data_IF_483869489456
#
_entry.id   IF_483869489456
#
_cell.length_a   1.000
_cell.length_b   1.000
_cell.length_c   1.000
_cell.angle_alpha   90.00
_cell.angle_beta   90.00
_cell.angle_gamma   90.00
#
_symmetry.space_group_name_H-M   'P 1'
#
loop_
_entity.id
_entity.type
_entity.pdbx_description
1 polymer ?
#
# COMPACT_ATOMS: atom_id res chain seq x y z
N UNK A 1 22.96 -2.48 23.14
CA UNK A 1 22.73 -2.07 21.63
C UNK A 1 22.19 -3.24 20.94
N UNK A 2 21.77 -3.72 19.80
CA UNK A 2 21.32 -4.50 19.16
C UNK A 2 22.36 -5.80 19.30
N UNK A 3 23.21 -5.78 19.09
CA UNK A 3 24.66 -6.41 19.22
C UNK A 3 24.77 -7.30 20.10
N UNK A 4 24.29 -6.42 21.51
CA UNK A 4 24.49 -7.26 22.70
C UNK A 4 23.09 -8.24 23.53
N UNK A 5 21.84 -7.90 22.26
CA UNK A 5 20.59 -8.45 22.70
C UNK A 5 20.83 -9.88 21.89
N UNK A 6 21.41 -9.38 20.66
CA UNK A 6 21.69 -10.83 19.47
C UNK A 6 22.15 -11.65 20.20
N UNK A 7 23.15 -11.12 20.96
CA UNK A 7 24.67 -12.31 21.53
C UNK A 7 23.76 -13.10 22.59
N UNK A 8 22.67 -12.72 23.33
CA UNK A 8 22.25 -12.92 24.55
C UNK A 8 21.20 -14.44 23.92
N UNK A 9 20.90 -14.77 22.66
CA UNK A 9 20.18 -15.69 21.69
C UNK A 9 21.38 -16.81 21.49
N UNK A 10 22.76 -16.46 21.70
CA UNK A 10 23.91 -17.62 21.37
C UNK A 10 23.57 -19.03 22.25
N UNK A 11 22.77 -18.77 23.61
CA UNK A 11 22.92 -19.46 24.53
C UNK A 11 21.59 -20.91 24.34
N UNK A 12 20.70 -20.57 23.38
CA UNK A 12 19.53 -20.58 23.25
C UNK A 12 19.84 -22.09 22.43
N UNK A 13 19.79 -23.47 23.33
CA UNK A 13 19.94 -24.83 22.90
C UNK A 13 18.78 -25.19 21.71
N UNK A 14 17.61 -25.12 22.07
CA UNK A 14 16.71 -25.53 21.23
C UNK A 14 15.67 -24.37 21.10
N UNK A 15 15.22 -23.60 19.72
CA UNK A 15 14.12 -23.22 19.40
C UNK A 15 12.90 -23.87 20.07
N UNK A 16 11.64 -23.14 20.36
CA UNK A 16 10.48 -23.76 21.20
C UNK A 16 9.86 -24.14 19.43
N UNK A 17 8.95 -25.36 19.10
CA UNK A 17 8.21 -25.96 18.48
C UNK A 17 7.06 -24.24 17.72
N UNK A 18 7.43 -24.71 16.22
CA UNK A 18 7.01 -22.92 15.66
C UNK A 18 5.69 -23.01 15.54
N UNK A 19 4.70 -22.45 15.25
CA UNK A 19 3.19 -22.27 15.15
C UNK A 19 2.95 -22.93 14.09
N UNK A 20 1.24 -24.12 15.04
CA UNK A 20 0.58 -24.59 13.08
C UNK A 20 0.07 -23.85 12.90
N UNK A 21 -0.03 -23.92 11.26
CA UNK A 21 -0.71 -22.98 10.29
C UNK A 21 -2.36 -22.74 10.84
N UNK A 22 -3.08 -23.84 11.74
CA UNK A 22 -4.37 -23.31 12.16
C UNK A 22 -4.40 -22.55 13.31
N UNK A 23 -3.22 -22.06 14.15
CA UNK A 23 -2.77 -21.41 15.68
C UNK A 23 -3.31 -19.86 15.04
N UNK A 24 -3.87 -19.28 16.37
CA UNK A 24 -4.31 -17.93 16.42
C UNK A 24 -3.16 -17.56 16.28
N UNK A 25 -2.58 -16.58 15.47
CA UNK A 25 -1.80 -15.22 14.77
C UNK A 25 -2.05 -14.17 15.42
N UNK A 26 -3.43 -13.71 14.93
CA UNK A 26 -4.07 -12.11 15.73
C UNK A 26 -5.50 -12.20 15.89
N UNK A 27 -5.72 -11.26 16.33
CA UNK A 27 -6.97 -10.78 16.77
C UNK A 27 -6.94 -9.55 16.14
N UNK A 28 -7.56 -9.05 15.21
CA UNK A 28 -8.32 -7.59 14.89
C UNK A 28 -9.38 -7.27 15.03
N UNK A 29 -9.62 -5.48 16.21
CA UNK A 29 -11.24 -5.72 16.07
C UNK A 29 -11.37 -4.24 15.40
N UNK A 30 -12.47 -4.87 15.06
CA UNK A 30 -13.24 -3.78 14.16
C UNK A 30 -13.97 -3.53 14.82
N UNK A 31 -14.72 -2.09 14.65
CA UNK A 31 -16.10 -1.21 14.86
C UNK A 31 -17.57 -2.10 14.46
N UNK A 32 -17.86 -2.75 15.09
CA UNK A 32 -18.89 -3.52 14.62
C UNK A 32 -20.09 -2.69 14.72
N UNK A 33 -21.09 -3.11 13.77
CA UNK A 33 -22.43 -2.43 13.24
C UNK A 33 -23.33 -2.01 14.28
N UNK A 34 -23.07 -2.88 15.22
CA UNK A 34 -23.85 -3.08 16.33
C UNK A 34 -23.12 -2.14 18.03
N UNK A 35 -22.46 -0.82 17.51
CA UNK A 35 -21.43 -0.55 18.44
C UNK A 35 -20.73 -1.17 19.48
N UNK A 36 -20.60 -2.79 19.77
CA UNK A 36 -19.50 -3.40 20.04
C UNK A 36 -18.43 -3.51 19.44
N UNK A 37 -16.93 -3.36 19.61
CA UNK A 37 -15.73 -4.04 19.03
C UNK A 37 -16.27 -5.54 18.67
N UNK A 38 -15.76 -5.91 17.26
CA UNK A 38 -15.49 -7.25 17.16
C UNK A 38 -14.41 -7.76 16.92
N UNK A 39 -13.79 -8.90 17.37
CA UNK A 39 -12.15 -9.30 17.73
C UNK A 39 -12.16 -10.22 16.46
N UNK A 40 -11.60 -10.12 15.24
CA UNK A 40 -11.63 -10.94 13.80
C UNK A 40 -10.28 -12.03 14.45
N UNK A 41 -10.07 -13.05 14.78
CA UNK A 41 -9.76 -14.12 14.69
C UNK A 41 -8.69 -14.48 13.50
N UNK A 42 -7.72 -14.56 13.47
CA UNK A 42 -7.07 -15.07 12.21
C UNK A 42 -5.75 -16.02 12.75
N UNK A 43 -5.84 -16.70 11.84
CA UNK A 43 -4.72 -18.38 12.21
C UNK A 43 -3.48 -17.50 11.52
N UNK A 44 -2.30 -18.10 11.22
CA UNK A 44 -1.16 -18.22 10.49
C UNK A 44 -1.41 -18.73 9.19
N UNK A 45 -2.30 -19.58 8.72
CA UNK A 45 -2.83 -20.00 7.39
C UNK A 45 -3.91 -18.70 6.71
N UNK A 46 -4.71 -18.46 7.17
CA UNK A 46 -4.98 -17.00 6.78
C UNK A 46 -3.94 -16.42 6.26
N UNK A 47 -3.18 -15.22 7.25
CA UNK A 47 -2.38 -14.66 7.09
C UNK A 47 -1.42 -15.19 5.68
N UNK A 48 -0.86 -15.96 5.57
CA UNK A 48 0.29 -16.54 4.73
C UNK A 48 -1.18 -16.94 3.18
N UNK A 49 -2.10 -17.22 3.36
CA UNK A 49 -2.48 -17.71 1.98
C UNK A 49 -3.00 -16.04 1.19
N UNK A 50 -3.20 -15.57 1.95
CA UNK A 50 -3.35 -14.31 1.50
C UNK A 50 -2.21 -13.61 1.06
N UNK A 51 -1.07 -13.59 1.43
CA UNK A 51 -0.07 -13.06 0.89
C UNK A 51 0.30 -13.62 -0.48
N UNK A 52 0.24 -15.69 -0.25
CA UNK A 52 0.11 -15.95 -1.85
C UNK A 52 -0.08 -15.49 -2.33
N UNK A 53 -1.76 -15.34 -2.25
CA UNK A 53 -3.18 -14.54 -3.53
C UNK A 53 -2.39 -13.44 -3.76
N UNK A 54 -1.52 -12.93 -3.17
CA UNK A 54 -0.51 -11.00 -3.71
C UNK A 54 0.31 -11.75 -5.16
N UNK A 55 0.97 -12.61 -4.60
CA UNK A 55 1.70 -13.08 -5.75
C UNK A 55 1.49 -12.88 -7.48
N UNK A 56 -0.07 -13.63 -7.54
CA UNK A 56 -0.60 -13.75 -8.60
C UNK A 56 -1.05 -11.71 -8.95
N UNK A 57 -1.60 -11.70 -8.25
CA UNK A 57 -1.82 -10.06 -8.60
C UNK A 57 -0.55 -9.01 -8.70
N UNK A 58 0.50 -9.33 -7.91
CA UNK A 58 1.57 -8.18 -7.91
C UNK A 58 2.93 -8.61 -8.49
N UNK A 59 3.57 -9.41 -8.06
CA UNK A 59 4.31 -10.23 -8.61
C UNK A 59 5.80 -8.87 -8.06
N UNK A 60 5.56 -8.83 -6.99
CA UNK A 60 6.23 -8.43 -6.21
C UNK A 60 7.63 -8.89 -6.15
N UNK A 61 9.00 -8.48 -6.01
CA UNK A 61 9.89 -9.60 -5.74
C UNK A 61 11.05 -8.55 -4.68
N UNK A 62 12.53 -9.00 -4.59
CA UNK A 62 13.62 -8.66 -3.57
C UNK A 62 14.28 -7.07 -4.43
N UNK A 63 13.66 -6.76 -5.83
CA UNK A 63 14.24 -5.58 -5.98
C UNK A 63 13.33 -4.05 -5.91
N UNK A 64 12.04 -4.81 -5.18
CA UNK A 64 10.82 -3.56 -5.04
C UNK A 64 11.12 -3.33 -3.71
N UNK A 65 10.56 -1.71 -4.13
CA UNK A 65 10.33 -0.72 -2.64
C UNK A 65 8.97 -0.58 -2.33
N UNK A 66 8.56 -0.97 -1.28
CA UNK A 66 6.95 -0.96 -0.96
C UNK A 66 7.14 0.37 0.33
N UNK A 67 6.69 1.57 -0.22
CA UNK A 67 6.08 2.58 0.93
C UNK A 67 4.87 2.01 1.80
N UNK A 68 4.64 1.62 3.10
CA UNK A 68 3.86 1.89 3.53
C UNK A 68 3.42 2.84 4.71
N UNK A 69 2.48 3.58 4.72
CA UNK A 69 2.22 4.56 4.75
C UNK A 69 0.48 4.58 5.55
N UNK A 70 0.03 3.57 5.32
CA UNK A 70 -1.68 3.31 5.73
C UNK A 70 -1.33 2.75 7.38
N UNK A 71 -2.36 2.28 8.43
CA UNK A 71 -2.03 1.87 9.89
C UNK A 71 -1.96 0.36 9.79
N UNK A 72 -0.52 0.21 10.31
CA UNK A 72 -0.65 -1.59 10.13
C UNK A 72 -1.62 -2.17 10.96
N UNK A 73 -2.10 -1.70 12.02
CA UNK A 73 -3.36 -2.25 12.76
C UNK A 73 -4.75 -2.44 11.68
N UNK A 74 -4.26 -1.57 10.64
CA UNK A 74 -5.58 -2.70 9.73
C UNK A 74 -4.92 -3.52 8.69
N UNK A 75 -6.08 -4.72 8.51
CA UNK A 75 -5.48 -5.93 7.74
C UNK A 75 -4.95 -5.67 6.47
N UNK A 76 -5.40 -4.73 5.66
CA UNK A 76 -4.91 -4.44 4.52
C UNK A 76 -3.28 -4.09 4.30
N UNK A 77 -3.23 -3.01 4.57
CA UNK A 77 -1.90 -2.63 4.76
C UNK A 77 -0.89 -3.31 5.38
N UNK A 78 -1.35 -4.18 6.66
CA UNK A 78 -0.11 -5.34 7.27
C UNK A 78 0.01 -6.37 6.32
N UNK A 79 -1.31 -7.16 5.35
CA UNK A 79 -1.10 -7.88 4.40
C UNK A 79 -0.82 -7.54 3.42
N UNK A 80 -0.70 -6.61 2.58
CA UNK A 80 -1.08 -6.20 1.15
C UNK A 80 0.45 -5.54 1.39
N UNK A 81 0.94 -4.85 2.01
CA UNK A 81 2.31 -3.99 2.55
C UNK A 81 3.46 -4.65 3.37
N UNK A 82 2.77 -5.25 4.46
CA UNK A 82 4.06 -5.46 5.40
C UNK A 82 4.69 -7.04 5.29
N UNK A 83 3.81 -7.70 5.25
CA UNK A 83 3.84 -9.57 5.30
C UNK A 83 4.03 -9.93 3.79
N UNK A 84 3.64 -9.34 2.41
CA UNK A 84 3.78 -9.34 1.36
C UNK A 84 5.29 -9.01 1.10
N UNK A 85 5.83 -8.09 1.47
CA UNK A 85 7.23 -7.23 1.65
C UNK A 85 8.22 -7.84 1.96
N UNK A 86 7.88 -8.57 3.20
CA UNK A 86 8.74 -9.80 4.17
C UNK A 86 8.56 -10.90 3.58
N UNK A 87 7.80 -11.34 2.82
CA UNK A 87 7.91 -12.95 2.16
C UNK A 87 8.63 -12.71 0.85
N UNK A 88 8.42 -12.00 0.28
CA UNK A 88 8.84 -11.78 -1.33
C UNK A 88 10.32 -11.15 -1.31
N UNK A 89 11.09 -10.84 0.19
CA UNK A 89 11.94 -9.95 0.33
C UNK A 89 12.02 -8.44 -0.27
N UNK A 90 11.36 -7.79 -0.15
CA UNK A 90 11.53 -6.59 -0.80
C UNK A 90 11.75 -5.58 0.16
N UNK A 91 12.25 -4.74 -0.10
CA UNK A 91 12.55 -3.14 1.26
C UNK A 91 11.45 -2.70 1.43
N UNK A 92 11.08 -2.51 2.77
CA UNK A 92 9.84 -1.79 3.17
C UNK A 92 10.54 -0.49 4.02
N UNK A 93 9.78 0.43 3.29
CA UNK A 93 10.02 1.99 3.49
C UNK A 93 8.38 2.35 4.56
N UNK A 94 8.85 3.08 5.69
CA UNK A 94 7.67 3.78 6.13
C UNK A 94 7.62 4.98 6.02
N UNK A 95 6.49 5.17 5.71
CA UNK A 95 6.04 7.29 5.83
C UNK A 95 6.23 7.44 7.10
N UNK A 96 6.72 8.82 6.91
CA UNK A 96 6.32 9.44 8.24
C UNK A 96 5.20 9.74 8.88
N UNK A 97 3.90 9.88 7.96
CA UNK A 97 2.93 10.06 7.95
C UNK A 97 2.11 10.61 6.92
N UNK A 98 0.54 10.67 6.60
CA UNK A 98 -0.02 10.83 5.39
C UNK A 98 0.03 12.23 4.85
N UNK A 99 0.56 12.94 5.86
CA UNK A 99 0.93 14.65 5.79
C UNK A 99 2.55 14.86 5.30
N UNK A 100 2.99 14.00 5.18
CA UNK A 100 4.29 13.99 4.67
C UNK A 100 4.63 12.72 3.24
N UNK A 101 3.90 12.30 2.86
CA UNK A 101 3.70 10.71 1.81
C UNK A 101 3.97 11.66 0.58
N UNK A 102 3.93 13.46 0.09
CA UNK A 102 4.48 13.50 -1.15
C UNK A 102 6.05 13.60 -0.72
N UNK A 103 6.85 14.09 0.08
CA UNK A 103 7.91 14.28 0.43
C UNK A 103 8.65 13.28 0.16
N UNK A 104 8.19 11.80 1.06
CA UNK A 104 8.62 10.44 1.63
C UNK A 104 8.54 9.75 -0.13
N UNK A 105 7.38 10.46 -0.60
CA UNK A 105 7.21 9.72 -1.88
C UNK A 105 7.99 9.97 -3.23
N UNK A 106 8.75 11.40 -3.05
CA UNK A 106 10.02 11.48 -3.58
C UNK A 106 11.31 11.15 -3.12
N UNK A 107 11.60 11.12 -1.93
CA UNK A 107 12.98 10.71 -0.96
C UNK A 107 12.61 9.05 -1.55
N UNK A 108 12.05 8.32 -1.03
CA UNK A 108 12.01 6.51 -1.19
C UNK A 108 11.70 6.41 -2.53
N UNK A 109 11.23 6.88 -3.53
CA UNK A 109 10.95 6.67 -5.17
C UNK A 109 10.41 4.51 -5.01
N UNK A 110 9.07 4.59 -3.97
CA UNK A 110 9.21 3.46 -4.19
C UNK A 110 8.44 2.96 -5.58
N UNK A 111 8.65 1.54 -5.84
CA UNK A 111 8.31 0.67 -7.01
C UNK A 111 6.66 0.31 -6.57
N UNK A 112 6.46 -0.02 -5.20
CA UNK A 112 5.10 -0.34 -4.51
C UNK A 112 4.76 0.51 -4.09
N UNK A 113 3.61 0.58 -3.77
CA UNK A 113 2.57 1.14 -3.06
C UNK A 113 1.16 0.60 -2.38
N UNK A 114 0.69 0.47 -1.66
CA UNK A 114 -0.55 0.07 -1.42
C UNK A 114 -1.70 1.27 -1.50
N UNK A 115 -2.50 1.11 -1.60
CA UNK A 115 -3.57 2.78 -1.45
C UNK A 115 -4.85 2.22 -1.14
N UNK A 116 -5.54 3.71 -0.87
CA UNK A 116 -7.26 3.77 -0.90
C UNK A 116 -7.75 4.35 -1.53
N UNK A 117 -9.43 4.35 -2.42
CA UNK A 117 -9.44 5.30 -2.76
C UNK A 117 -9.58 6.69 -2.41
N UNK A 118 -9.68 7.32 -1.08
CA UNK A 118 -9.76 8.80 -0.37
C UNK A 118 -8.33 9.40 -0.46
N UNK A 119 -7.03 8.56 -1.03
CA UNK A 119 -5.85 9.26 -1.44
C UNK A 119 -5.51 9.89 -2.75
N UNK A 120 -6.29 8.52 -3.73
CA UNK A 120 -6.25 9.11 -4.96
C UNK A 120 -7.46 10.40 -5.20
N UNK A 121 -8.21 10.33 -4.61
CA UNK A 121 -8.98 11.91 -4.39
C UNK A 121 -8.28 13.21 -4.06
N UNK A 122 -7.90 13.00 -2.75
CA UNK A 122 -6.87 14.08 -2.27
C UNK A 122 -5.79 14.33 -3.22
N UNK A 123 -5.02 13.55 -3.97
CA UNK A 123 -4.14 13.62 -4.88
C UNK A 123 -4.62 14.14 -6.25
N UNK A 124 -5.78 14.04 -6.53
CA UNK A 124 -6.54 14.57 -8.02
C UNK A 124 -6.87 15.94 -7.62
N UNK A 125 -8.13 15.93 -6.40
CA UNK A 125 -8.13 17.35 -5.93
C UNK A 125 -6.92 18.68 -5.71
N UNK A 126 -5.46 17.86 -5.01
CA UNK A 126 -4.49 19.07 -4.86
C UNK A 126 -4.03 19.35 -6.36
N UNK A 127 -3.97 18.52 -7.31
CA UNK A 127 -3.51 18.43 -8.86
C UNK A 127 -4.46 19.54 -9.42
N UNK A 128 -5.88 19.48 -9.86
CA UNK A 128 -6.75 20.28 -9.82
C UNK A 128 -6.94 21.47 -9.01
N UNK A 129 -6.42 21.96 -7.81
CA UNK A 129 -6.44 23.04 -7.42
C UNK A 129 -4.73 23.94 -7.75
N UNK A 130 -3.98 23.11 -7.84
CA UNK A 130 -2.59 23.17 -8.66
C UNK A 130 -2.69 23.93 -10.27
N UNK A 131 -3.71 23.32 -11.00
CA UNK A 131 -3.89 23.65 -11.77
C UNK A 131 -4.80 25.34 -12.16
N UNK A 132 -6.13 25.21 -11.32
CA UNK A 132 -6.39 26.17 -11.39
C UNK A 132 -5.38 27.42 -11.40
N UNK A 133 -4.76 26.99 -10.39
CA UNK A 133 -3.72 28.49 -10.39
C UNK A 133 -2.58 28.77 -11.38
N UNK A 134 -2.49 27.54 -12.68
CA UNK A 134 -0.94 27.78 -13.56
C UNK A 134 -1.47 28.97 -14.34
N UNK A 135 -0.67 29.45 -14.95
CA UNK A 135 -0.76 30.34 -16.45
C UNK A 135 -1.56 29.40 -17.45
N UNK A 136 -2.33 30.24 -18.84
CA UNK A 136 -3.20 29.38 -19.34
C UNK A 136 -2.55 28.48 -20.23
N UNK A 137 -0.83 29.08 -20.77
CA UNK A 137 -0.32 27.96 -21.52
C UNK A 137 0.36 26.98 -21.07
N UNK A 138 0.78 26.68 -19.79
CA UNK A 138 1.07 25.84 -19.00
C UNK A 138 -0.36 24.69 -18.32
N UNK A 139 -1.40 25.41 -18.13
CA UNK A 139 -2.61 25.02 -17.49
C UNK A 139 -3.06 24.01 -19.04
N UNK A 140 -2.95 24.32 -20.70
CA UNK A 140 -3.11 23.83 -21.61
C UNK A 140 -2.35 22.26 -22.21
N UNK A 141 -1.16 22.69 -21.44
CA UNK A 141 -0.21 21.46 -21.98
C UNK A 141 -0.84 20.15 -20.50
N UNK A 142 -1.20 21.00 -19.37
CA UNK A 142 -1.46 19.94 -18.26
C UNK A 142 -3.05 19.17 -18.76
N UNK A 143 -3.37 19.64 -19.08
CA UNK A 143 -4.60 19.36 -19.64
C UNK A 143 -4.88 18.22 -21.01
N UNK A 144 -4.07 18.67 -21.59
CA UNK A 144 -3.44 17.54 -23.07
C UNK A 144 -2.87 16.05 -22.33
N UNK A 145 -1.60 17.01 -21.53
CA UNK A 145 -1.61 15.85 -20.60
C UNK A 145 -2.57 14.71 -20.18
N UNK A 146 -3.19 15.03 -19.43
CA UNK A 146 -3.99 14.43 -18.81
C UNK A 146 -4.70 13.77 -19.63
N UNK A 147 -5.46 13.91 -20.85
CA UNK A 147 -6.35 13.52 -21.95
C UNK A 147 -5.39 12.63 -22.42
N UNK A 148 -4.04 12.46 -23.12
CA UNK A 148 -3.51 11.56 -23.79
C UNK A 148 -3.00 10.67 -22.72
N UNK A 149 -2.55 10.78 -21.28
CA UNK A 149 -2.74 9.63 -20.14
C UNK A 149 -4.36 9.06 -20.53
N UNK A 150 -5.05 9.72 -20.10
CA UNK A 150 -6.62 8.83 -19.76
C UNK A 150 -7.08 7.90 -21.15
N UNK A 151 -6.68 8.61 -22.52
CA UNK A 151 -7.09 7.77 -23.60
C UNK A 151 -6.17 7.06 -23.54
N UNK A 152 -4.52 6.75 -23.66
CA UNK A 152 -3.68 5.67 -23.37
C UNK A 152 -4.19 4.57 -22.42
N UNK A 153 -5.06 4.91 -20.96
CA UNK A 153 -5.26 4.44 -19.86
C UNK A 153 -6.66 2.99 -20.38
N UNK A 154 -7.67 3.98 -21.03
CA UNK A 154 -8.70 3.31 -21.63
C UNK A 154 -8.11 2.35 -22.85
N UNK A 155 -7.20 2.29 -23.30
CA UNK A 155 -7.18 1.52 -24.59
C UNK A 155 -6.10 0.29 -24.50
N UNK A 156 -5.47 0.67 -22.95
CA UNK A 156 -4.66 -0.04 -22.51
C UNK A 156 -5.77 -1.53 -21.90
N UNK A 157 -6.89 -1.20 -20.90
CA UNK A 157 -7.84 -1.40 -20.45
C UNK A 157 -8.94 -2.20 -20.94
N UNK A 158 -9.18 -1.88 -21.98
CA UNK A 158 -9.91 -1.88 -23.17
C UNK A 158 -11.36 -1.21 -22.46
N UNK A 159 -11.34 0.24 -21.90
CA UNK A 159 -12.61 0.49 -21.60
C UNK A 159 -12.88 1.56 -23.06
N UNK A 160 -14.34 2.23 -22.54
CA UNK A 160 -14.64 3.00 -23.56
C UNK A 160 -13.96 4.11 -23.27
N UNK A 161 -13.90 4.51 -24.41
CA UNK A 161 -13.53 6.23 -24.66
C UNK A 161 -14.32 7.11 -25.14
N UNK A 162 -15.34 7.42 -23.69
CA UNK A 162 -15.94 8.76 -23.51
C UNK A 162 -15.36 9.81 -24.33
N UNK A 163 -15.95 10.37 -24.33
CA UNK A 163 -15.29 11.69 -25.32
C UNK A 163 -15.83 12.53 -23.66
N UNK A 164 -14.32 12.73 -23.48
CA UNK A 164 -14.15 13.16 -22.07
C UNK A 164 -15.28 14.89 -22.80
N UNK A 165 -16.46 15.37 -21.58
CA UNK A 165 -16.98 16.12 -21.87
C UNK A 165 -16.65 17.25 -21.59
N UNK A 166 -15.95 18.06 -22.91
CA UNK A 166 -15.40 19.40 -22.63
C UNK A 166 -16.25 20.74 -21.92
N UNK A 167 -16.87 20.03 -20.40
CA UNK A 167 -16.99 21.24 -19.71
C UNK A 167 -16.19 21.71 -19.23
N UNK A 168 -15.77 22.80 -19.98
CA UNK A 168 -15.23 24.24 -19.51
C UNK A 168 -15.92 25.19 -19.68
#
# INVERSE_FOLDING_TARGET
GLEAWLATGNDVAELPEGPKASDLSSLVYTSGTTGRPKGVMMSHSNIVNNVRQMWNVTQITEDDVILSFLPLSHTFERTAGAYTGVAFGACLAFSRGVSQLRDDLADVRPTVMSSVPRIYERFYNHLMAMRAKMPAKKGYFFDWAREVGWRRFCRENDLPQEKSARRF
#
